data_IF_751983756147
#
_entry.id   IF_751983756147
#
_cell.length_a   1.000
_cell.length_b   1.000
_cell.length_c   1.000
_cell.angle_alpha   90.00
_cell.angle_beta   90.00
_cell.angle_gamma   90.00
#
_symmetry.space_group_name_H-M   'P 1'
#
loop_
_entity.id
_entity.type
_entity.pdbx_description
1 polymer ?
#
# COMPACT_ATOMS: atom_id res chain seq x y z
N UNK A 1 14.09 9.94 -21.27
CA UNK A 1 13.35 10.30 -20.20
C UNK A 1 12.48 9.79 -19.28
N UNK A 2 12.25 9.92 -18.31
CA UNK A 2 11.49 8.73 -17.38
C UNK A 2 10.24 9.24 -17.57
N UNK A 3 8.84 8.65 -17.66
CA UNK A 3 7.93 9.08 -17.96
C UNK A 3 6.72 8.36 -17.61
N UNK A 4 6.10 7.88 -16.67
CA UNK A 4 5.08 6.62 -16.46
C UNK A 4 4.14 6.91 -15.23
N UNK A 5 2.82 6.14 -14.82
CA UNK A 5 2.17 6.59 -13.76
C UNK A 5 1.50 5.07 -13.65
N UNK A 6 1.18 5.23 -12.02
CA UNK A 6 0.90 3.94 -11.12
C UNK A 6 -0.40 4.61 -9.99
N UNK A 7 -1.06 3.06 -9.77
CA UNK A 7 -2.48 3.54 -8.93
C UNK A 7 -1.71 3.03 -7.09
N UNK A 8 -1.83 3.82 -6.30
CA UNK A 8 -1.67 3.53 -5.33
C UNK A 8 -3.17 3.26 -4.53
N UNK A 9 -3.42 2.28 -3.98
CA UNK A 9 -5.17 1.90 -3.38
C UNK A 9 -4.24 1.02 -1.97
N UNK A 10 -5.07 1.02 -0.88
CA UNK A 10 -4.62 0.36 0.81
C UNK A 10 -5.56 0.44 1.47
N UNK A 11 -5.74 -0.85 2.72
CA UNK A 11 -6.56 -1.22 3.55
C UNK A 11 -7.84 -1.54 2.96
N UNK A 12 -8.30 -2.37 2.52
CA UNK A 12 -8.76 -3.17 1.43
C UNK A 12 -10.15 -3.91 2.81
N UNK A 13 -9.59 -4.69 3.84
CA UNK A 13 -10.04 -5.36 4.65
C UNK A 13 -10.95 -6.27 3.69
N UNK A 14 -10.69 -7.14 2.79
CA UNK A 14 -11.46 -7.64 2.39
C UNK A 14 -11.86 -9.17 3.49
N UNK A 15 -13.04 -9.52 2.87
CA UNK A 15 -13.62 -10.61 3.57
C UNK A 15 -14.04 -11.98 2.08
N UNK A 16 -14.32 -12.86 3.08
CA UNK A 16 -14.66 -13.86 2.73
C UNK A 16 -15.65 -14.14 1.35
N UNK A 17 -16.71 -13.31 1.54
CA UNK A 17 -17.94 -12.53 0.13
C UNK A 17 -17.65 -11.39 0.28
N UNK A 18 -17.70 -11.13 -1.07
CA UNK A 18 -18.13 -9.76 -1.49
C UNK A 18 -19.19 -8.96 -0.39
N UNK A 19 -20.55 -9.09 -0.28
CA UNK A 19 -21.64 -8.80 0.08
C UNK A 19 -21.48 -9.10 1.60
N UNK A 20 -20.48 -9.45 1.85
CA UNK A 20 -20.50 -9.51 3.56
C UNK A 20 -20.01 -8.33 4.41
N UNK A 21 -20.28 -8.09 5.01
CA UNK A 21 -20.29 -6.79 6.14
C UNK A 21 -19.40 -6.78 7.25
N UNK A 22 -18.67 -6.01 7.60
CA UNK A 22 -17.95 -5.34 8.72
C UNK A 22 -18.19 -4.03 9.39
N UNK A 23 -18.65 -4.02 10.29
CA UNK A 23 -19.57 -2.59 10.94
C UNK A 23 -20.43 -1.52 10.33
N UNK A 24 -21.06 -2.17 9.48
CA UNK A 24 -22.07 -1.80 8.55
C UNK A 24 -21.62 -1.67 7.12
N UNK A 25 -19.80 -1.72 6.91
CA UNK A 25 -19.79 -1.35 5.77
C UNK A 25 -19.38 -2.80 4.95
N UNK A 26 -19.41 -2.67 3.46
CA UNK A 26 -19.10 -3.80 2.80
C UNK A 26 -18.08 -3.68 1.84
N UNK A 27 -16.86 -4.33 2.40
CA UNK A 27 -15.13 -3.62 1.82
C UNK A 27 -15.07 -4.38 0.75
N UNK A 28 -15.64 -5.22 0.41
CA UNK A 28 -15.62 -5.83 -1.20
C UNK A 28 -16.59 -5.55 -2.33
N UNK A 29 -17.47 -4.65 -1.77
CA UNK A 29 -18.29 -3.95 -2.96
C UNK A 29 -18.04 -2.56 -2.88
N UNK A 30 -17.44 -1.86 -2.45
CA UNK A 30 -16.43 -0.59 -1.98
C UNK A 30 -15.12 -0.86 -3.02
N UNK A 31 -14.74 -2.30 -2.47
CA UNK A 31 -13.00 -1.92 -3.36
C UNK A 31 -13.60 -2.30 -4.84
N UNK A 32 -14.56 -3.24 -5.13
CA UNK A 32 -14.83 -3.40 -6.41
C UNK A 32 -15.47 -2.19 -7.38
N UNK A 33 -16.22 -1.31 -6.57
CA UNK A 33 -15.78 0.19 -7.17
C UNK A 33 -15.27 0.98 -7.38
N UNK A 34 -14.07 0.86 -6.62
CA UNK A 34 -13.03 1.78 -6.97
C UNK A 34 -11.87 1.11 -7.94
N UNK A 35 -12.04 -0.23 -8.33
CA UNK A 35 -11.45 -1.13 -9.37
C UNK A 35 -12.01 -1.02 -10.62
N UNK A 36 -13.63 -0.63 -10.50
CA UNK A 36 -14.04 -0.17 -11.90
C UNK A 36 -13.99 1.19 -12.38
N UNK A 37 -13.69 2.17 -10.96
CA UNK A 37 -13.59 3.34 -11.53
C UNK A 37 -11.92 3.30 -12.38
N UNK A 38 -11.16 2.94 -11.79
CA UNK A 38 -10.10 2.95 -12.40
C UNK A 38 -9.78 2.35 -13.39
N UNK A 39 -10.83 0.78 -13.84
CA UNK A 39 -10.89 0.67 -15.20
C UNK A 39 -11.61 1.64 -16.09
N UNK A 40 -12.31 2.30 -16.39
CA UNK A 40 -13.24 3.52 -17.13
C UNK A 40 -12.18 4.79 -16.91
N UNK A 41 -11.83 4.85 -16.23
CA UNK A 41 -10.81 6.68 -16.07
C UNK A 41 -9.62 6.21 -16.28
N UNK A 42 -8.25 5.52 -16.01
CA UNK A 42 -6.93 5.64 -15.69
C UNK A 42 -6.32 4.45 -16.01
N UNK A 43 -7.02 3.75 -16.42
CA UNK A 43 -6.14 1.97 -16.58
C UNK A 43 -5.30 2.43 -18.07
N UNK A 44 -5.86 2.49 -19.16
CA UNK A 44 -4.74 2.71 -20.03
C UNK A 44 -3.55 3.90 -19.88
N UNK A 45 -3.30 4.61 -18.79
CA UNK A 45 -2.27 5.54 -18.71
C UNK A 45 -1.51 4.97 -17.77
N UNK A 46 -2.18 3.73 -17.01
CA UNK A 46 -1.30 3.37 -15.80
C UNK A 46 -0.17 2.05 -15.96
N UNK A 47 0.85 1.61 -15.35
CA UNK A 47 1.39 0.42 -16.04
C UNK A 47 1.21 -0.73 -15.15
N UNK A 48 1.03 -0.60 -13.16
CA UNK A 48 0.84 -0.95 -12.97
C UNK A 48 0.12 -0.40 -11.07
N UNK A 49 -0.34 -1.08 -10.17
CA UNK A 49 -1.30 -0.81 -9.05
C UNK A 49 -0.12 -1.46 -8.39
N UNK A 50 -0.20 -0.46 -6.68
CA UNK A 50 0.35 -0.86 -5.61
C UNK A 50 -0.65 -0.89 -4.58
N UNK A 51 -0.76 -2.17 -3.81
CA UNK A 51 -1.25 -1.98 -2.86
C UNK A 51 -0.47 -1.99 -1.26
N UNK A 52 -0.90 -0.76 -0.21
CA UNK A 52 0.41 -0.53 0.23
C UNK A 52 -0.41 -1.09 1.55
N UNK A 53 -1.34 -2.32 1.60
CA UNK A 53 -1.12 -2.85 3.45
C UNK A 53 -2.73 -2.99 3.44
N UNK A 54 -3.00 -4.04 4.52
CA UNK A 54 -4.30 -4.43 4.99
C UNK A 54 -5.20 -5.19 3.92
N UNK A 55 -4.82 -6.19 2.96
CA UNK A 55 -5.72 -6.82 1.98
C UNK A 55 -7.42 -7.12 2.66
N UNK A 56 -6.92 -7.97 3.79
CA UNK A 56 -7.96 -8.95 4.28
C UNK A 56 -7.93 -8.68 5.67
N UNK A 57 -9.02 -8.48 6.67
CA UNK A 57 -9.74 -8.72 8.09
C UNK A 57 -10.49 -9.51 8.21
N UNK A 58 -10.67 -10.04 9.27
CA UNK A 58 -9.27 -11.03 10.05
C UNK A 58 -8.54 -11.70 9.02
N UNK A 59 -7.56 -11.79 9.36
CA UNK A 59 -6.05 -12.81 8.12
C UNK A 59 -7.01 -14.24 8.70
N UNK A 60 -7.79 -15.00 7.81
CA UNK A 60 -8.00 -16.16 7.72
C UNK A 60 -8.41 -16.76 5.76
N UNK A 61 -7.81 -17.87 6.06
CA UNK A 61 -7.76 -18.48 5.02
C UNK A 61 -9.11 -18.63 3.78
N UNK A 62 -10.07 -18.56 4.85
CA UNK A 62 -11.47 -18.00 4.00
C UNK A 62 -11.51 -16.13 3.27
N UNK A 63 -10.87 -15.20 3.77
CA UNK A 63 -10.93 -14.56 4.01
C UNK A 63 -9.56 -14.17 2.50
N UNK A 64 -8.49 -14.55 2.49
CA UNK A 64 -7.55 -14.51 1.69
C UNK A 64 -7.91 -15.64 -0.02
N UNK A 65 -8.83 -16.67 0.60
CA UNK A 65 -9.83 -16.96 -0.98
C UNK A 65 -10.47 -16.21 -1.50
N UNK A 66 -11.47 -15.72 -0.59
CA UNK A 66 -12.59 -14.29 -1.37
C UNK A 66 -11.69 -13.34 -1.88
N UNK A 67 -10.38 -13.07 -1.37
CA UNK A 67 -9.62 -11.65 -1.81
C UNK A 67 -9.18 -12.18 -3.24
N UNK A 68 -8.96 -12.98 -3.60
CA UNK A 68 -8.25 -14.06 -4.79
C UNK A 68 -9.10 -14.37 -5.82
N UNK A 69 -10.16 -14.76 -5.06
CA UNK A 69 -11.56 -14.91 -6.28
C UNK A 69 -12.23 -13.45 -7.04
N UNK A 70 -12.40 -12.11 -5.70
CA UNK A 70 -12.60 -10.87 -5.96
C UNK A 70 -11.91 -10.25 -7.02
N UNK A 71 -10.46 -10.61 -6.56
CA UNK A 71 -9.01 -10.02 -7.73
C UNK A 71 -9.26 -10.78 -9.02
N UNK A 72 -9.74 -11.68 -9.59
CA UNK A 72 -9.86 -13.02 -9.95
C UNK A 72 -7.91 -13.31 -10.42
N UNK A 73 -7.39 -13.36 -9.37
CA UNK A 73 -5.92 -13.66 -9.25
C UNK A 73 -5.79 -15.60 -9.84
N UNK A 74 -5.74 -16.06 -10.37
CA UNK A 74 -5.10 -17.38 -10.85
C UNK A 74 -3.76 -17.19 -9.78
N UNK A 75 -3.00 -17.42 -8.80
CA UNK A 75 -1.85 -17.38 -8.68
C UNK A 75 -0.78 -18.24 -8.97
N UNK A 76 0.04 -17.89 -9.83
CA UNK A 76 1.47 -18.43 -10.29
C UNK A 76 2.54 -17.70 -10.08
N UNK A 77 2.69 -16.79 -9.14
CA UNK A 77 3.78 -15.71 -9.12
C UNK A 77 4.29 -15.66 -7.71
N UNK A 78 5.87 -15.74 -8.23
CA UNK A 78 6.92 -15.43 -6.94
C UNK A 78 7.01 -14.51 -6.34
N UNK A 79 7.46 -13.92 -5.37
CA UNK A 79 8.22 -13.07 -4.84
C UNK A 79 9.61 -12.42 -5.09
N UNK A 80 9.50 -11.58 -5.79
CA UNK A 80 8.88 -10.18 -5.71
C UNK A 80 7.98 -9.65 -6.44
N UNK A 81 7.47 -10.64 -7.41
CA UNK A 81 7.34 -10.50 -8.54
C UNK A 81 5.30 -9.69 -8.29
N UNK A 82 4.66 -8.96 -9.29
CA UNK A 82 3.37 -8.34 -9.54
C UNK A 82 2.33 -9.54 -9.61
N UNK A 83 1.88 -9.65 -8.79
CA UNK A 83 -0.02 -10.62 -9.13
C UNK A 83 -0.41 -9.60 -10.76
N UNK A 84 -1.52 -10.73 -11.42
CA UNK A 84 -1.82 -10.29 -12.42
C UNK A 84 -3.24 -10.70 -12.18
N UNK A 85 -4.45 -9.26 -12.00
CA UNK A 85 -5.65 -9.51 -11.65
C UNK A 85 -6.44 -9.71 -12.67
N UNK A 86 -7.63 -9.63 -12.78
CA UNK A 86 -8.74 -9.69 -13.61
C UNK A 86 -9.78 -9.78 -12.84
N UNK A 87 -10.24 -8.32 -13.23
CA UNK A 87 -11.21 -7.70 -12.03
C UNK A 87 -12.02 -6.26 -12.96
N UNK A 88 -12.65 -6.19 -13.10
CA UNK A 88 -13.80 -5.01 -13.45
C UNK A 88 -12.94 -4.37 -15.00
N UNK A 89 -12.95 -5.29 -15.92
CA UNK A 89 -12.48 -4.43 -16.93
C UNK A 89 -10.65 -4.90 -17.41
N UNK A 90 -10.09 -5.17 -15.88
CA UNK A 90 -8.49 -5.03 -16.00
C UNK A 90 -8.14 -6.51 -16.21
N UNK A 91 -7.61 -6.90 -17.41
CA UNK A 91 -7.46 -7.92 -17.24
C UNK A 91 -5.69 -7.95 -17.62
N UNK A 92 -5.40 -8.85 -16.57
CA UNK A 92 -3.87 -9.33 -16.83
C UNK A 92 -3.40 -8.48 -16.32
N UNK A 93 -3.39 -7.51 -15.33
CA UNK A 93 -2.97 -6.01 -14.84
C UNK A 93 -2.44 -6.33 -13.85
N UNK A 94 -0.90 -5.92 -13.58
CA UNK A 94 0.22 -5.72 -12.46
C UNK A 94 0.01 -5.67 -11.24
N UNK A 95 -0.74 -6.30 -9.89
CA UNK A 95 -0.52 -5.09 -8.87
C UNK A 95 0.71 -6.11 -8.00
N UNK A 96 0.76 -5.00 -7.10
CA UNK A 96 1.84 -5.33 -6.07
C UNK A 96 1.79 -5.49 -4.93
N UNK A 97 1.80 -6.31 -3.63
CA UNK A 97 1.09 -6.38 -3.06
C UNK A 97 2.21 -6.26 -1.62
N UNK A 98 2.08 -5.13 -0.37
CA UNK A 98 2.55 -4.94 0.52
C UNK A 98 1.64 -6.05 1.78
N UNK A 99 1.92 -6.46 2.73
CA UNK A 99 1.37 -6.84 4.05
C UNK A 99 0.91 -5.64 5.23
N UNK A 100 -0.13 -5.19 5.58
CA UNK A 100 -0.49 -4.16 6.26
C UNK A 100 -0.02 -5.08 8.08
N UNK A 101 -0.77 -4.33 8.79
CA UNK A 101 -0.75 -5.00 10.07
C UNK A 101 -1.66 -5.90 10.49
N UNK A 102 -2.73 -6.31 9.54
CA UNK A 102 -4.27 -7.36 9.74
C UNK A 102 -3.66 -7.95 8.31
N UNK A 103 -2.25 -8.09 8.08
CA UNK A 103 -2.61 -9.15 7.02
C UNK A 103 -1.20 -10.46 7.63
N UNK A 104 -1.49 -11.48 8.03
CA UNK A 104 -0.81 -13.35 7.70
C UNK A 104 0.29 -12.86 6.62
N UNK A 105 1.58 -13.02 7.06
CA UNK A 105 2.79 -13.38 6.29
C UNK A 105 2.40 -14.85 5.31
N UNK A 106 1.99 -16.11 5.86
CA UNK A 106 1.97 -17.02 5.30
C UNK A 106 1.14 -16.97 4.84
N UNK A 107 -0.44 -16.77 5.16
CA UNK A 107 -1.25 -17.02 4.68
C UNK A 107 -1.16 -15.97 3.06
N UNK A 108 -1.11 -14.88 3.08
CA UNK A 108 -0.42 -13.94 2.37
C UNK A 108 0.22 -14.73 1.34
N UNK A 109 1.48 -15.35 1.62
CA UNK A 109 2.37 -15.84 0.90
C UNK A 109 1.89 -17.28 0.30
N UNK A 110 1.18 -18.13 0.99
CA UNK A 110 0.44 -19.49 1.00
C UNK A 110 -0.72 -19.26 -0.45
N UNK A 111 -1.00 -17.76 -0.42
CA UNK A 111 -2.54 -17.39 -1.32
C UNK A 111 -2.04 -16.74 -2.68
N UNK A 112 -1.13 -15.74 -2.78
CA UNK A 112 -0.87 -14.57 -3.18
C UNK A 112 0.38 -15.23 -3.98
N UNK A 113 1.72 -15.84 -3.23
CA UNK A 113 2.82 -16.09 -4.02
C UNK A 113 3.29 -17.50 -3.46
N UNK A 114 2.66 -18.58 -4.16
CA UNK A 114 2.55 -20.15 -3.48
C UNK A 114 3.11 -20.64 -4.63
N UNK A 115 4.57 -20.34 -4.94
CA UNK A 115 5.88 -20.35 -5.50
C UNK A 115 7.32 -19.78 -4.62
N UNK A 116 6.79 -18.58 -3.56
CA UNK A 116 7.87 -18.63 -2.56
C UNK A 116 7.42 -19.46 -1.41
N UNK A 117 8.86 -19.60 -0.43
CA UNK A 117 8.92 -19.62 0.67
C UNK A 117 8.24 -18.19 1.34
N UNK A 118 7.39 -18.35 2.94
CA UNK A 118 6.55 -17.25 3.30
C UNK A 118 8.03 -16.41 4.15
N UNK A 119 8.63 -15.35 3.88
CA UNK A 119 9.36 -14.46 4.65
C UNK A 119 8.73 -14.04 5.90
N UNK A 120 9.58 -13.85 6.81
CA UNK A 120 9.47 -13.14 8.14
C UNK A 120 9.10 -11.96 7.81
N UNK A 121 9.71 -10.72 6.88
CA UNK A 121 8.84 -9.42 6.57
C UNK A 121 9.30 -9.28 4.97
N UNK A 122 8.37 -9.14 4.57
CA UNK A 122 8.34 -8.72 3.08
C UNK A 122 9.35 -7.53 2.48
N UNK A 123 10.33 -7.44 2.72
CA UNK A 123 11.30 -6.74 1.86
C UNK A 123 11.24 -6.58 0.93
N UNK A 124 11.40 -6.24 -0.47
CA UNK A 124 11.63 -6.27 -1.73
C UNK A 124 11.65 -4.86 -2.48
N UNK A 125 12.20 -5.04 -3.60
CA UNK A 125 12.51 -4.05 -4.33
C UNK A 125 12.50 -4.47 -5.79
N UNK A 126 12.00 -3.39 -6.63
CA UNK A 126 12.18 -3.77 -8.25
C UNK A 126 12.42 -2.69 -8.71
N UNK A 127 12.79 -2.59 -9.82
CA UNK A 127 13.13 -1.09 -11.15
C UNK A 127 12.02 -0.75 -12.00
N UNK A 128 11.58 -0.27 -12.09
CA UNK A 128 10.31 0.62 -13.34
C UNK A 128 10.79 1.90 -14.43
N UNK A 129 11.20 1.40 -15.19
CA UNK A 129 12.01 2.42 -15.96
C UNK A 129 12.75 3.57 -15.60
N UNK A 130 13.48 2.94 -14.88
CA UNK A 130 14.89 3.85 -14.17
C UNK A 130 14.68 4.42 -12.95
N UNK A 131 13.26 4.15 -12.17
CA UNK A 131 13.05 4.27 -10.91
C UNK A 131 13.02 2.96 -10.08
N UNK A 132 13.91 3.37 -8.50
CA UNK A 132 12.82 1.80 -7.56
C UNK A 132 12.24 1.90 -6.97
N UNK A 133 11.43 1.24 -6.94
CA UNK A 133 10.46 0.82 -5.61
C UNK A 133 11.13 -0.23 -4.69
N UNK A 134 10.60 0.49 -3.44
CA UNK A 134 11.32 -0.08 -2.02
C UNK A 134 10.36 -0.57 -1.48
N UNK A 135 10.06 -1.60 -1.22
CA UNK A 135 8.67 -2.03 -0.23
C UNK A 135 9.33 -2.83 1.31
N UNK A 136 8.80 -1.95 2.19
CA UNK A 136 9.16 -2.53 3.56
C UNK A 136 8.24 -2.54 4.31
N UNK A 137 7.95 -4.34 4.92
CA UNK A 137 7.40 -4.30 5.62
C UNK A 137 7.52 -4.18 7.42
N UNK A 138 7.40 -3.49 8.27
CA UNK A 138 6.87 -3.23 9.55
C UNK A 138 6.50 -3.55 10.65
N UNK A 139 6.18 -5.11 10.15
CA UNK A 139 5.99 -6.07 10.97
C UNK A 139 4.39 -6.20 10.79
N UNK A 140 3.83 -6.99 12.00
CA UNK A 140 2.20 -7.36 12.15
C UNK A 140 2.07 -6.33 13.09
N UNK A 141 2.17 -5.54 13.45
CA UNK A 141 1.84 -5.11 14.98
C UNK A 141 0.95 -3.43 14.44
N UNK A 142 0.19 -3.08 15.30
CA UNK A 142 -0.89 -2.74 14.69
C UNK A 142 0.17 -0.81 15.08
N UNK A 143 1.01 -0.99 16.21
CA UNK A 143 2.04 0.10 16.29
C UNK A 143 3.19 -0.53 15.76
N UNK A 144 3.56 0.36 14.70
CA UNK A 144 4.82 0.07 13.94
C UNK A 144 6.23 -0.06 14.98
N UNK A 145 6.86 -0.77 13.87
CA UNK A 145 8.44 -1.14 14.53
C UNK A 145 9.50 -1.45 13.15
N UNK A 146 10.17 -0.40 13.26
CA UNK A 146 11.42 -0.61 12.63
C UNK A 146 12.51 -1.77 12.52
N UNK A 147 12.32 -3.22 11.81
CA UNK A 147 13.04 -4.22 12.46
C UNK A 147 14.59 -3.95 12.01
N UNK A 148 15.49 -4.13 12.49
CA UNK A 148 16.92 -4.33 11.93
C UNK A 148 16.86 -4.94 10.52
N UNK A 149 16.32 -5.96 10.14
CA UNK A 149 16.47 -6.64 8.75
C UNK A 149 16.12 -5.75 7.88
N UNK A 150 14.50 -4.75 8.15
CA UNK A 150 14.04 -3.74 7.34
C UNK A 150 14.79 -2.66 7.16
N UNK A 151 15.69 -2.16 8.17
CA UNK A 151 16.24 -1.02 8.19
C UNK A 151 18.02 -1.31 7.46
N UNK A 152 18.05 -2.65 7.59
CA UNK A 152 19.14 -3.10 6.60
C UNK A 152 19.13 -3.16 5.00
N UNK A 153 17.77 -3.61 4.89
CA UNK A 153 17.76 -3.63 3.74
C UNK A 153 17.40 -2.17 2.66
N UNK A 154 16.31 -1.27 3.99
CA UNK A 154 16.46 0.17 2.95
C UNK A 154 18.10 0.53 2.84
N UNK A 155 18.81 0.63 3.75
CA UNK A 155 19.63 1.09 3.63
C UNK A 155 20.85 0.71 2.15
N UNK A 156 21.03 -0.38 2.31
CA UNK A 156 21.14 -1.23 0.96
C UNK A 156 20.40 -0.86 -0.25
N UNK A 157 19.18 -1.08 0.03
CA UNK A 157 18.64 -0.98 -1.42
C UNK A 157 19.17 0.87 -2.31
N UNK A 158 19.09 1.61 -0.74
CA UNK A 158 19.20 3.13 -1.36
C UNK A 158 20.94 3.34 -1.19
N UNK A 159 22.24 2.26 -2.08
CA UNK A 159 23.04 2.22 -2.04
C UNK A 159 23.05 2.60 -3.64
N UNK A 160 22.05 2.37 -4.35
CA UNK A 160 21.74 2.20 -5.34
C UNK A 160 21.45 4.15 -6.33
N UNK A 161 22.40 3.98 -7.34
CA UNK A 161 22.08 5.57 -7.85
C UNK A 161 20.64 5.81 -8.41
N UNK A 162 19.81 5.16 -8.11
CA UNK A 162 18.34 5.40 -8.87
C UNK A 162 17.20 6.62 -7.85
N UNK A 163 16.76 7.04 -8.54
CA UNK A 163 15.21 7.77 -7.99
C UNK A 163 14.49 6.77 -7.21
N UNK A 164 14.09 6.89 -6.09
CA UNK A 164 13.43 6.04 -4.96
C UNK A 164 12.34 6.10 -5.08
N UNK A 165 10.87 5.76 -4.77
CA UNK A 165 9.56 5.32 -4.34
C UNK A 165 10.02 3.99 -2.95
N UNK A 166 9.86 4.92 -1.59
CA UNK A 166 9.54 3.91 -0.70
C UNK A 166 7.97 3.65 -0.20
N UNK A 167 7.96 2.23 -0.27
CA UNK A 167 6.30 1.92 -0.11
C UNK A 167 6.54 1.25 1.48
N UNK A 168 5.47 1.37 1.95
CA UNK A 168 5.52 0.72 3.32
C UNK A 168 3.82 0.75 4.05
N UNK A 169 3.29 0.06 4.91
CA UNK A 169 2.12 0.41 5.14
C UNK A 169 1.75 1.57 6.15
N UNK A 170 2.59 1.39 7.43
CA UNK A 170 2.52 1.95 8.57
C UNK A 170 2.86 3.63 8.14
N UNK A 171 2.74 4.41 9.04
CA UNK A 171 3.12 6.02 8.50
C UNK A 171 3.66 6.31 9.22
N UNK A 172 4.66 7.80 8.94
CA UNK A 172 6.38 7.67 9.39
C UNK A 172 6.21 9.11 9.82
N UNK A 173 4.94 9.90 10.23
CA UNK A 173 4.89 11.28 10.59
C UNK A 173 3.77 11.55 11.43
N UNK A 174 3.86 12.03 12.52
CA UNK A 174 2.66 12.43 13.02
C UNK A 174 1.55 13.56 12.09
N UNK A 175 -0.01 12.73 11.72
CA UNK A 175 -0.41 13.37 11.12
C UNK A 175 -1.51 14.07 12.27
N UNK A 176 -1.64 14.22 13.61
CA UNK A 176 -2.15 14.96 14.47
C UNK A 176 -4.00 14.53 14.98
N UNK A 177 -3.58 13.63 14.88
CA UNK A 177 -4.29 12.46 15.85
C UNK A 177 -3.93 11.86 16.64
N UNK A 178 -4.46 12.21 17.76
CA UNK A 178 -3.41 11.34 19.27
C UNK A 178 -3.98 9.77 19.14
N UNK A 179 -4.73 9.52 18.97
CA UNK A 179 -4.99 8.18 18.37
C UNK A 179 -4.01 6.88 17.13
N UNK A 180 -4.45 7.64 16.50
CA UNK A 180 -3.44 7.55 14.86
C UNK A 180 -1.94 7.56 15.63
N UNK A 181 -1.61 8.44 16.14
CA UNK A 181 -0.02 9.22 16.24
C UNK A 181 0.37 8.53 16.85
N UNK A 182 -0.29 7.51 18.64
CA UNK A 182 0.34 6.53 18.81
C UNK A 182 0.29 4.90 18.46
N UNK A 183 0.12 4.40 16.74
CA UNK A 183 0.61 3.64 16.04
C UNK A 183 2.01 4.00 15.68
N UNK A 184 2.65 5.10 15.80
CA UNK A 184 4.24 5.51 15.38
C UNK A 184 5.45 4.43 16.07
N UNK A 185 6.05 4.27 15.36
CA UNK A 185 7.09 3.35 15.55
C UNK A 185 8.02 4.20 16.91
N UNK A 186 8.01 3.68 17.73
CA UNK A 186 9.03 3.86 18.99
C UNK A 186 10.57 4.67 18.57
N UNK A 187 11.01 3.26 17.36
CA UNK A 187 12.39 4.12 16.74
C UNK A 187 12.49 4.58 15.63
N UNK A 188 11.22 5.50 15.13
CA UNK A 188 11.38 6.30 14.05
C UNK A 188 12.27 6.80 13.22
N UNK A 189 13.50 7.52 14.36
CA UNK A 189 14.45 7.77 14.18
C UNK A 189 15.21 7.24 13.43
N UNK A 190 15.53 6.32 13.86
CA UNK A 190 16.40 5.09 12.80
C UNK A 190 16.12 4.84 11.52
N UNK A 191 14.56 5.11 11.48
CA UNK A 191 14.32 5.40 9.74
C UNK A 191 14.94 6.25 9.15
N UNK A 192 14.67 7.93 9.44
CA UNK A 192 14.86 8.77 9.27
C UNK A 192 16.09 9.25 9.07
N UNK A 193 16.99 8.48 9.92
CA UNK A 193 18.86 8.53 9.91
C UNK A 193 19.27 7.73 8.56
N UNK A 194 18.55 6.87 8.31
CA UNK A 194 18.70 6.18 7.04
C UNK A 194 18.64 6.83 5.59
N UNK A 195 17.38 7.32 5.56
CA UNK A 195 16.67 8.47 4.62
C UNK A 195 16.93 9.54 4.05
N UNK A 196 17.12 10.07 5.46
CA UNK A 196 17.53 11.63 5.31
C UNK A 196 18.87 12.39 4.21
N UNK A 197 19.81 11.30 4.59
CA UNK A 197 21.21 11.19 3.78
C UNK A 197 21.21 11.12 2.60
N UNK A 198 19.79 10.72 2.05
CA UNK A 198 19.58 10.01 0.60
C UNK A 198 18.51 10.79 0.45
N UNK A 199 17.76 12.00 0.83
CA UNK A 199 16.62 12.22 0.39
C UNK A 199 16.73 13.12 -1.00
N UNK A 200 17.29 13.50 -1.92
CA UNK A 200 17.91 13.82 -2.81
C UNK A 200 17.46 12.66 -4.14
N UNK A 201 17.87 11.06 -3.55
CA UNK A 201 17.05 10.31 -4.59
C UNK A 201 15.52 9.94 -4.03
N UNK A 202 15.00 10.37 -3.07
CA UNK A 202 13.79 9.50 -2.65
C UNK A 202 12.44 10.33 -3.10
N UNK A 203 12.55 10.14 -4.29
CA UNK A 203 11.06 10.77 -4.84
C UNK A 203 9.87 10.93 -3.78
N UNK A 204 9.57 10.11 -3.32
CA UNK A 204 8.27 10.00 -1.99
C UNK A 204 8.26 8.88 -1.27
N UNK A 205 7.67 8.93 -0.39
CA UNK A 205 6.95 7.62 1.35
C UNK A 205 5.46 7.66 1.02
N UNK A 206 5.40 5.99 0.02
CA UNK A 206 3.63 6.11 0.36
C UNK A 206 3.22 5.10 1.19
N UNK A 207 2.41 5.78 1.51
CA UNK A 207 1.68 4.82 2.80
C UNK A 207 0.53 4.70 3.01
N UNK A 208 -0.19 3.82 3.57
CA UNK A 208 -1.33 3.56 4.49
C UNK A 208 -1.79 3.90 5.75
N UNK A 209 -2.68 2.89 6.37
CA UNK A 209 -2.80 2.25 8.12
C UNK A 209 -3.81 3.47 8.51
N UNK A 210 -3.48 4.90 8.34
CA UNK A 210 -4.35 5.54 9.05
C UNK A 210 -5.45 6.19 8.51
N UNK A 211 -6.01 5.50 7.40
CA UNK A 211 -7.27 5.27 6.52
C UNK A 211 -7.79 7.18 6.22
N UNK A 212 -6.41 8.14 6.33
CA UNK A 212 -6.94 9.39 6.05
C UNK A 212 -5.66 9.37 4.65
N UNK A 213 -6.46 10.08 3.76
CA UNK A 213 -5.63 11.31 2.83
C UNK A 213 -4.88 12.01 3.03
N UNK A 214 -3.78 12.41 3.11
CA UNK A 214 -2.90 13.29 3.35
C UNK A 214 -1.60 13.83 2.38
N UNK A 215 -0.95 14.62 2.55
CA UNK A 215 0.23 14.81 1.97
C UNK A 215 0.93 15.59 3.01
N UNK A 216 1.91 15.41 2.96
CA UNK A 216 3.07 15.95 3.93
C UNK A 216 4.73 15.93 3.30
N UNK A 217 5.44 16.53 4.18
CA UNK A 217 7.20 15.93 4.20
C UNK A 217 7.62 16.17 5.43
N UNK A 218 8.94 15.31 5.53
CA UNK A 218 9.66 15.30 6.30
C UNK A 218 11.08 15.26 5.83
N UNK A 219 11.47 16.97 6.47
CA UNK A 219 13.09 17.01 6.12
C UNK A 219 13.46 17.03 4.55
N UNK A 220 12.31 17.42 3.72
CA UNK A 220 12.37 17.89 2.29
C UNK A 220 11.83 16.23 1.71
N UNK A 221 11.47 15.25 2.26
CA UNK A 221 11.01 14.08 1.63
C UNK A 221 9.45 14.45 1.91
N UNK A 222 8.71 14.05 0.38
CA UNK A 222 7.57 14.22 0.35
C UNK A 222 6.72 12.57 1.11
N UNK A 223 5.54 12.69 1.99
CA UNK A 223 5.01 11.68 2.55
C UNK A 223 3.38 12.24 1.96
N UNK A 224 2.67 10.63 1.54
CA UNK A 224 1.89 10.50 1.02
C UNK A 224 0.55 9.29 1.59
N UNK A 225 0.27 9.70 2.45
CA UNK A 225 -1.06 8.88 3.42
C UNK A 225 -2.47 8.78 2.08
N UNK A 226 -2.72 7.60 2.34
CA UNK A 226 -3.77 7.17 1.43
C UNK A 226 -5.30 6.54 2.28
N UNK A 227 -6.03 7.24 1.72
CA UNK A 227 -7.77 6.56 2.97
C UNK A 227 -7.95 5.34 2.20
N UNK A 228 -8.53 4.21 3.17
CA UNK A 228 -9.13 2.84 2.78
C UNK A 228 -9.96 3.20 1.78
N UNK A 229 -9.79 2.13 1.24
CA UNK A 229 -11.09 1.57 0.22
C UNK A 229 -11.85 0.86 0.37
N UNK A 230 -12.52 0.42 1.99
CA UNK A 230 -12.98 -0.13 2.93
C UNK A 230 -13.70 1.11 3.81
N UNK A 231 -13.32 1.18 4.80
CA UNK A 231 -13.64 2.71 5.78
C UNK A 231 -13.07 3.91 6.09
N UNK A 232 -13.25 4.73 6.25
CA UNK A 232 -12.56 6.15 6.53
C UNK A 232 -12.31 6.40 7.94
N UNK A 233 -11.10 6.81 8.33
CA UNK A 233 -11.43 7.45 9.66
C UNK A 233 -11.58 9.02 9.49
N UNK A 234 -11.78 9.64 10.47
CA UNK A 234 -11.88 11.51 10.91
C UNK A 234 -10.30 11.49 11.21
N UNK A 235 -10.30 12.61 11.32
CA UNK A 235 -8.79 12.90 11.93
C UNK A 235 -8.79 14.08 13.18
N UNK A 236 -9.22 13.27 14.07
CA UNK A 236 -9.94 13.32 15.35
C UNK A 236 -8.94 12.41 16.42
N UNK A 237 -8.86 12.99 17.70
CA UNK A 237 -8.02 12.35 19.19
C UNK A 237 -8.73 11.23 19.40
N UNK A 238 -10.08 10.95 18.85
CA UNK A 238 -10.37 9.64 19.59
C UNK A 238 -10.94 8.57 18.50
N UNK A 239 -11.31 7.33 17.84
CA UNK A 239 -11.09 6.65 16.91
C UNK A 239 -12.88 6.70 16.72
N UNK A 240 -12.84 7.63 15.52
CA UNK A 240 -14.37 7.48 14.72
C UNK A 240 -14.34 7.00 13.25
N UNK A 241 -14.67 6.19 12.90
CA UNK A 241 -15.03 5.51 11.26
C UNK A 241 -16.42 6.53 11.13
N UNK A 242 -15.87 6.94 9.56
CA UNK A 242 -17.01 7.99 9.12
C UNK A 242 -17.61 7.40 7.63
N UNK A 243 -18.54 7.56 7.31
CA UNK A 243 -19.34 7.43 6.07
C UNK A 243 -19.00 8.09 4.91
N UNK A 244 -17.64 8.33 4.14
CA UNK A 244 -17.64 8.87 3.16
C UNK A 244 -16.38 8.11 1.88
N UNK A 245 -16.96 8.59 0.60
CA UNK A 245 -16.18 7.77 -0.33
C UNK A 245 -14.66 7.31 -0.07
N UNK A 246 -14.11 5.95 -0.68
CA UNK A 246 -13.10 5.53 -0.97
C UNK A 246 -12.07 6.52 -1.92
N UNK A 247 -10.96 6.20 -1.26
CA UNK A 247 -9.95 7.18 -2.18
C UNK A 247 -9.36 6.17 -3.06
N UNK A 248 -8.55 6.04 -4.27
CA UNK A 248 -7.06 6.26 -4.83
C UNK A 248 -6.48 7.09 -5.41
N UNK A 249 -5.27 6.79 -5.57
CA UNK A 249 -4.18 7.66 -5.54
C UNK A 249 -3.29 7.83 -7.20
N UNK A 250 -3.82 8.47 -8.21
CA UNK A 250 -2.95 8.14 -9.05
C UNK A 250 -1.47 9.29 -8.94
N UNK A 251 -0.44 8.07 -9.55
CA UNK A 251 0.80 8.91 -9.37
C UNK A 251 1.35 9.11 -10.57
N UNK A 252 2.23 10.32 -10.97
CA UNK A 252 3.03 9.69 -11.97
C UNK A 252 4.30 10.29 -11.64
N UNK A 253 5.71 9.57 -12.33
CA UNK A 253 7.06 9.99 -12.27
C UNK A 253 6.92 10.73 -13.82
N UNK A 254 7.41 11.94 -14.09
CA UNK A 254 8.38 12.41 -14.78
C UNK A 254 9.26 13.51 -14.74
N UNK A 255 10.40 12.70 -15.71
CA UNK A 255 11.64 13.68 -15.31
C UNK A 255 12.38 13.27 -13.97
N UNK A 256 11.95 12.57 -13.17
CA UNK A 256 12.61 12.48 -11.38
C UNK A 256 11.33 12.91 -10.70
N UNK A 257 10.47 13.40 -11.14
CA UNK A 257 9.45 14.48 -10.64
C UNK A 257 8.37 13.90 -10.33
N UNK A 258 8.05 13.32 -8.92
CA UNK A 258 6.86 12.31 -8.27
C UNK A 258 5.27 13.41 -8.49
N UNK A 259 4.71 13.70 -8.75
CA UNK A 259 3.32 13.97 -8.98
C UNK A 259 2.61 13.54 -8.71
N UNK A 260 1.46 14.12 -7.65
CA UNK A 260 -0.12 12.78 -7.48
C UNK A 260 -1.50 13.64 -7.57
N UNK A 261 -2.34 12.88 -7.81
CA UNK A 261 -3.97 13.11 -7.73
C UNK A 261 -4.84 12.03 -7.50
N UNK A 262 -5.68 12.94 -6.13
CA UNK A 262 -6.87 11.80 -5.21
C UNK A 262 -7.81 11.54 -6.56
N UNK A 263 -8.21 10.48 -6.46
CA UNK A 263 -9.81 10.13 -7.32
C UNK A 263 -10.48 9.86 -5.67
N UNK A 264 -11.94 10.31 -6.11
CA UNK A 264 -12.62 10.04 -4.56
C UNK A 264 -14.04 9.47 -5.74
N UNK A 265 -14.04 8.15 -4.93
CA UNK A 265 -14.97 7.24 -5.85
C UNK A 265 -16.32 6.81 -5.03
N UNK A 266 -17.45 7.71 -6.12
CA UNK A 266 -18.98 7.83 -5.20
C UNK A 266 -19.47 6.33 -4.99
N UNK A 267 -19.56 5.43 -4.21
CA UNK A 267 -20.40 4.54 -3.93
C UNK A 267 -21.79 3.78 -3.29
#
# INVERSE_FOLDING_TARGET
MTDFSFIQITDHHLLEREDALRDGFCPGHAFRMVMRHISENVADKVDFIISTGDLVEPETDANYQGALKLLGINSSAALPGPQRINIEGLKNFPMYFLPGNHDDRALMTKYLFPKSEAPKLYNFAFEHKGVQFIFMDWGPDTKAHLFPETREFLAKALQAELPSVLVMHQHVKKIGSRWLDNFLADNLDEFWDVVLPNKEKVLGILCGHVHITYEDEYGGVPIYGLRSTAFPFAKTDDPVVILAAPHYRFVRIKDGILTSRIYKVNI
#
